data_IF_300220050365
#
_entry.id   IF_300220050365
#
_cell.length_a   1.000
_cell.length_b   1.000
_cell.length_c   1.000
_cell.angle_alpha   90.00
_cell.angle_beta   90.00
_cell.angle_gamma   90.00
#
_symmetry.space_group_name_H-M   'P 1'
#
loop_
_entity.id
_entity.type
_entity.pdbx_description
1 polymer ?
#
# COMPACT_ATOMS: atom_id res chain seq x y z
N UNK A 1 -3.78 22.52 9.31
CA UNK A 1 -3.08 22.90 10.65
C UNK A 1 -1.31 22.30 10.54
N UNK A 2 -0.85 23.28 11.23
CA UNK A 2 0.60 23.39 10.89
C UNK A 2 1.09 22.82 12.36
N UNK A 3 1.65 21.77 12.42
CA UNK A 3 1.97 20.84 14.00
C UNK A 3 2.79 22.18 14.25
N UNK A 4 3.56 22.35 15.98
CA UNK A 4 4.03 23.41 16.33
C UNK A 4 5.02 22.26 16.81
N UNK A 5 6.02 23.27 17.07
CA UNK A 5 7.72 22.37 17.16
C UNK A 5 7.81 21.96 18.87
N UNK A 6 7.72 20.34 19.41
CA UNK A 6 7.59 20.03 20.40
C UNK A 6 7.21 18.38 20.22
N UNK A 7 5.88 18.34 21.61
CA UNK A 7 5.38 17.18 21.71
C UNK A 7 3.99 17.63 21.38
N UNK A 8 3.34 16.97 20.82
CA UNK A 8 1.84 16.72 20.51
C UNK A 8 1.81 15.38 20.93
N UNK A 9 0.67 15.22 22.21
CA UNK A 9 -0.02 14.17 22.66
C UNK A 9 -1.18 13.42 21.76
N UNK A 10 -0.91 12.35 22.07
CA UNK A 10 -1.80 10.88 21.19
C UNK A 10 -2.40 10.85 22.29
N UNK A 11 -4.11 10.97 22.27
CA UNK A 11 -5.13 10.39 23.20
C UNK A 11 -4.92 8.82 23.15
N UNK A 12 -5.13 8.26 24.07
CA UNK A 12 -5.84 6.73 24.64
C UNK A 12 -6.43 6.12 23.34
N UNK A 13 -6.36 5.32 23.06
CA UNK A 13 -7.43 4.46 22.31
C UNK A 13 -6.90 5.16 20.67
N UNK A 14 -5.83 5.93 20.50
CA UNK A 14 -5.48 6.12 19.54
C UNK A 14 -3.96 5.43 18.75
N UNK A 15 -3.47 5.77 17.21
CA UNK A 15 -2.34 5.57 17.20
C UNK A 15 -1.98 6.45 16.27
N UNK A 16 -0.96 7.05 15.81
CA UNK A 16 -0.17 8.16 15.26
C UNK A 16 0.42 7.82 14.05
N UNK A 17 0.71 7.81 13.01
CA UNK A 17 2.09 7.58 12.02
C UNK A 17 2.51 8.90 11.14
N UNK A 18 3.52 9.49 11.02
CA UNK A 18 4.29 9.73 10.10
C UNK A 18 3.89 9.49 8.70
N UNK A 19 3.47 9.91 7.92
CA UNK A 19 2.89 10.00 6.52
C UNK A 19 4.33 9.84 5.20
N UNK A 20 5.48 9.78 5.00
CA UNK A 20 5.52 9.90 3.58
C UNK A 20 5.05 9.98 2.29
N UNK A 21 5.07 10.73 1.18
CA UNK A 21 4.61 11.07 -0.11
C UNK A 21 5.80 10.78 -0.51
N UNK A 22 5.34 10.02 -1.95
CA UNK A 22 6.70 10.43 -2.59
C UNK A 22 6.29 9.68 -4.35
N UNK A 23 6.93 10.80 -5.43
CA UNK A 23 6.60 10.83 -6.50
C UNK A 23 7.72 10.62 -7.36
N UNK A 24 7.27 10.66 -8.81
CA UNK A 24 7.96 10.06 -9.72
C UNK A 24 7.44 10.87 -10.65
N UNK A 25 8.43 11.84 -11.81
CA UNK A 25 7.30 12.57 -12.54
C UNK A 25 8.32 12.40 -14.38
N UNK A 26 9.23 11.36 -14.41
CA UNK A 26 9.64 10.68 -15.59
C UNK A 26 9.21 8.83 -15.32
N UNK A 27 9.06 8.60 -16.38
CA UNK A 27 9.76 6.90 -16.37
C UNK A 27 11.31 6.92 -15.70
N UNK A 28 11.30 5.92 -15.13
CA UNK A 28 12.50 5.39 -14.87
C UNK A 28 13.13 4.36 -15.41
N UNK A 29 14.60 4.15 -15.67
CA UNK A 29 14.91 3.00 -16.22
C UNK A 29 14.75 1.87 -15.10
N UNK A 30 14.01 1.18 -15.41
CA UNK A 30 13.87 -0.34 -14.48
C UNK A 30 14.89 -0.92 -14.16
N UNK A 31 15.13 -1.39 -12.82
CA UNK A 31 16.02 -2.58 -12.60
C UNK A 31 15.49 -3.68 -13.22
N UNK A 32 16.84 -5.16 -13.40
CA UNK A 32 16.56 -6.07 -14.03
C UNK A 32 15.89 -6.74 -13.20
N UNK A 33 14.63 -7.49 -13.74
CA UNK A 33 13.94 -8.50 -12.95
C UNK A 33 14.68 -9.58 -11.97
N UNK A 34 14.07 -9.41 -10.52
CA UNK A 34 14.82 -10.89 -9.96
C UNK A 34 14.75 -12.26 -10.38
N UNK A 35 15.48 -13.16 -10.16
CA UNK A 35 14.66 -14.18 -10.62
C UNK A 35 13.28 -14.79 -9.71
N UNK A 36 12.58 -15.45 -10.23
CA UNK A 36 11.25 -16.07 -9.93
C UNK A 36 10.38 -16.54 -11.07
N UNK A 37 9.56 -17.45 -10.18
CA UNK A 37 8.42 -17.91 -11.08
C UNK A 37 6.84 -17.03 -10.89
N UNK A 38 7.03 -15.88 -10.07
CA UNK A 38 6.03 -14.77 -10.20
C UNK A 38 5.24 -14.46 -11.88
N UNK A 39 3.76 -14.47 -11.74
CA UNK A 39 3.13 -13.62 -12.47
C UNK A 39 2.28 -12.31 -12.10
N UNK A 40 1.42 -11.37 -12.78
CA UNK A 40 0.53 -10.47 -12.09
C UNK A 40 -0.30 -11.08 -13.06
N UNK A 41 -1.58 -10.98 -12.31
CA UNK A 41 -2.96 -11.27 -12.53
C UNK A 41 -4.33 -10.23 -12.10
N UNK A 42 -4.78 -9.55 -13.49
CA UNK A 42 -5.47 -8.05 -13.35
C UNK A 42 -6.81 -9.20 -13.07
N UNK A 43 -7.47 -8.37 -11.72
CA UNK A 43 -8.89 -8.59 -11.40
C UNK A 43 -9.48 -8.01 -11.23
N UNK A 44 -10.42 -8.58 -12.76
CA UNK A 44 -11.55 -7.63 -13.10
C UNK A 44 -12.84 -7.42 -12.09
N UNK A 45 -12.92 -6.52 -11.21
CA UNK A 45 -14.61 -6.73 -10.73
C UNK A 45 -13.87 -7.42 -9.25
N UNK A 46 -13.06 -7.21 -8.59
CA UNK A 46 -12.77 -8.19 -7.23
C UNK A 46 -13.53 -7.83 -6.53
N UNK A 47 -14.02 -9.15 -5.86
CA UNK A 47 -15.23 -9.87 -4.99
C UNK A 47 -14.68 -9.16 -3.80
N UNK A 48 -15.49 -8.51 -2.49
CA UNK A 48 -15.14 -8.05 -1.35
C UNK A 48 -14.12 -8.81 -0.32
N UNK A 49 -14.58 -9.85 0.11
CA UNK A 49 -13.83 -10.96 0.50
C UNK A 49 -12.67 -11.57 0.12
N UNK A 50 -12.61 -11.83 -0.86
CA UNK A 50 -11.11 -12.20 -1.71
C UNK A 50 -10.38 -10.76 -1.73
N UNK A 51 -10.62 -9.51 -1.64
CA UNK A 51 -9.83 -8.36 -1.64
C UNK A 51 -9.24 -8.07 -0.33
N UNK A 52 -10.39 -8.23 0.61
CA UNK A 52 -10.32 -8.26 1.92
C UNK A 52 -9.33 -9.06 2.90
N UNK A 53 -9.32 -10.71 2.06
CA UNK A 53 -8.81 -11.79 2.50
C UNK A 53 -7.17 -11.46 2.12
N UNK A 54 -6.67 -10.68 0.99
CA UNK A 54 -5.71 -10.64 0.50
C UNK A 54 -4.75 -9.20 0.86
N UNK A 55 -5.91 -8.35 1.06
CA UNK A 55 -5.47 -7.33 2.08
C UNK A 55 -4.88 -7.45 3.56
N UNK A 56 -5.79 -8.25 4.23
CA UNK A 56 -5.17 -8.40 5.12
C UNK A 56 -3.57 -9.25 5.15
N UNK A 57 -3.85 -10.45 4.71
CA UNK A 57 -2.66 -11.29 4.16
C UNK A 57 -1.68 -10.33 4.16
N UNK A 58 -1.13 -9.49 3.32
CA UNK A 58 -0.08 -8.61 2.84
C UNK A 58 0.00 -7.54 4.13
N UNK A 59 -1.21 -6.51 4.44
CA UNK A 59 -0.91 -5.44 5.47
C UNK A 59 -1.30 -6.06 6.84
N UNK A 60 -2.04 -6.51 7.40
CA UNK A 60 -1.96 -6.95 8.61
C UNK A 60 -0.88 -6.60 9.81
N UNK A 61 -0.16 -6.89 9.77
CA UNK A 61 1.25 -6.69 10.38
C UNK A 61 1.41 -5.31 9.91
N UNK A 62 1.09 -4.50 9.38
CA UNK A 62 1.53 -3.06 9.31
C UNK A 62 0.36 -2.11 9.75
N UNK A 63 -0.44 -2.88 10.04
CA UNK A 63 -1.80 -2.25 10.78
C UNK A 63 -2.67 -1.57 9.53
N UNK A 64 -2.48 -1.79 8.20
CA UNK A 64 -3.42 -1.95 7.19
C UNK A 64 -5.38 -2.07 7.64
N UNK A 65 -5.28 -0.88 7.88
CA UNK A 65 -7.06 -1.24 8.35
C UNK A 65 -8.23 -0.26 7.40
N UNK A 66 -7.68 0.63 6.60
CA UNK A 66 -8.41 1.45 5.79
C UNK A 66 -9.59 0.92 4.65
N UNK A 67 -9.57 -0.10 4.50
CA UNK A 67 -9.91 -1.40 3.66
C UNK A 67 -10.97 -2.28 4.13
N UNK A 68 -10.31 -2.42 5.45
CA UNK A 68 -11.17 -3.53 6.57
C UNK A 68 -12.42 -2.33 6.84
N UNK A 69 -12.22 -1.36 7.60
CA UNK A 69 -13.21 -0.45 7.94
C UNK A 69 -14.25 0.05 7.22
N UNK A 70 -13.77 0.07 6.20
CA UNK A 70 -14.62 0.64 5.08
C UNK A 70 -15.81 0.20 4.49
N UNK A 71 -16.82 0.89 4.26
CA UNK A 71 -18.67 -0.10 4.18
C UNK A 71 -18.19 -0.98 2.97
N UNK A 72 -19.12 -1.84 2.88
CA UNK A 72 -19.12 -2.81 1.71
C UNK A 72 -19.51 -1.54 0.39
N UNK A 73 -20.74 -1.27 0.20
CA UNK A 73 -20.83 -0.06 -0.55
C UNK A 73 -20.18 0.66 -1.28
N UNK A 74 -19.07 1.10 -0.42
CA UNK A 74 -18.17 2.49 -0.85
C UNK A 74 -16.55 1.90 -1.40
N UNK A 75 -16.38 0.28 -0.39
CA UNK A 75 -15.66 -0.32 -0.67
C UNK A 75 -15.39 -0.84 -2.64
N UNK A 76 -16.76 -1.31 -2.76
CA UNK A 76 -17.57 -1.78 -3.77
C UNK A 76 -17.53 -0.62 -4.91
N UNK A 77 -17.75 0.44 -4.56
CA UNK A 77 -17.85 1.48 -5.97
C UNK A 77 -16.36 2.04 -5.78
N UNK A 78 -15.80 1.41 -4.87
CA UNK A 78 -13.89 2.36 -4.86
C UNK A 78 -13.39 0.67 -6.45
N UNK A 79 -13.64 -0.15 -6.23
CA UNK A 79 -12.88 -1.32 -6.50
C UNK A 79 -13.48 -1.46 -8.14
N UNK A 80 -14.88 -1.63 -7.92
CA UNK A 80 -15.25 -1.56 -9.59
C UNK A 80 -15.28 0.00 -10.67
N UNK A 81 -14.41 0.90 -9.79
CA UNK A 81 -14.17 2.29 -10.65
C UNK A 81 -13.46 2.05 -11.72
N UNK A 82 -13.90 2.56 -12.74
CA UNK A 82 -13.04 2.22 -14.24
C UNK A 82 -11.78 2.14 -14.33
N UNK A 83 -11.32 3.63 -13.71
CA UNK A 83 -9.76 4.42 -13.71
C UNK A 83 -9.39 3.37 -12.39
N UNK A 84 -9.63 2.68 -11.72
CA UNK A 84 -9.29 1.72 -10.74
C UNK A 84 -8.89 0.35 -11.20
N UNK A 85 -7.50 -0.07 -11.14
CA UNK A 85 -7.37 -1.46 -11.39
C UNK A 85 -6.52 -1.93 -10.13
N UNK A 86 -7.00 -3.30 -10.30
CA UNK A 86 -6.68 -4.80 -9.27
C UNK A 86 -5.57 -5.31 -9.26
N UNK A 87 -4.78 -5.86 -8.92
CA UNK A 87 -3.90 -6.58 -9.11
C UNK A 87 -3.43 -8.03 -8.32
N UNK A 88 -3.28 -8.80 -8.89
CA UNK A 88 -2.68 -9.97 -7.81
C UNK A 88 -1.28 -10.66 -8.22
N UNK A 89 -0.22 -10.70 -7.48
CA UNK A 89 0.66 -11.16 -7.40
C UNK A 89 0.84 -12.30 -7.02
N UNK A 90 0.87 -13.83 -8.53
CA UNK A 90 0.38 -14.88 -8.25
C UNK A 90 2.12 -15.75 -7.96
N UNK A 91 2.02 -16.61 -7.17
CA UNK A 91 3.22 -17.22 -6.89
C UNK A 91 2.75 -18.53 -6.32
N UNK A 92 2.79 -20.03 -6.93
CA UNK A 92 2.64 -21.40 -7.34
C UNK A 92 1.05 -21.31 -7.22
N UNK A 93 0.39 -20.57 -8.20
CA UNK A 93 -0.99 -20.39 -8.23
C UNK A 93 -1.55 -20.13 -7.13
N UNK A 94 -1.39 -19.12 -6.20
CA UNK A 94 -1.62 -18.75 -5.21
C UNK A 94 -2.06 -16.87 -5.32
N UNK A 95 -2.44 -16.21 -5.06
CA UNK A 95 -2.46 -14.83 -4.83
C UNK A 95 -1.35 -14.48 -3.57
N UNK A 96 -0.71 -13.96 -3.49
CA UNK A 96 0.56 -14.04 -2.77
C UNK A 96 0.80 -12.14 -2.81
N UNK A 97 0.20 -11.34 -3.26
CA UNK A 97 0.94 -9.73 -3.38
C UNK A 97 -0.05 -8.74 -3.88
N UNK A 98 -0.64 -8.10 -3.55
CA UNK A 98 -1.47 -6.87 -3.87
C UNK A 98 -1.04 -5.50 -4.18
N UNK A 99 -1.20 -4.93 -5.67
CA UNK A 99 -1.56 -3.98 -6.34
C UNK A 99 -2.77 -3.54 -6.86
N UNK A 100 -2.47 -1.85 -6.37
CA UNK A 100 -4.03 -1.17 -6.66
C UNK A 100 -3.10 -0.21 -6.93
N UNK A 101 -3.29 0.22 -8.53
CA UNK A 101 -3.39 1.33 -9.31
C UNK A 101 -4.76 2.18 -10.00
N UNK A 102 -4.67 3.48 -9.38
CA UNK A 102 -5.96 4.75 -8.87
C UNK A 102 -5.40 5.87 -10.24
N UNK A 103 -5.73 5.92 -11.50
CA UNK A 103 -5.93 6.48 -12.70
C UNK A 103 -7.07 7.64 -12.35
N UNK A 104 -7.89 7.68 -11.55
CA UNK A 104 -8.56 8.76 -11.26
C UNK A 104 -7.77 10.32 -10.87
N UNK A 105 -6.88 10.58 -10.48
CA UNK A 105 -6.46 11.71 -11.37
C UNK A 105 -5.67 11.92 -12.30
N UNK A 106 -6.26 13.56 -12.85
CA UNK A 106 -5.92 13.82 -14.08
C UNK A 106 -4.63 13.73 -14.03
N UNK A 107 -3.98 12.86 -15.47
CA UNK A 107 -2.61 13.04 -15.50
C UNK A 107 -1.90 12.42 -14.36
N UNK A 108 -2.39 11.26 -13.90
CA UNK A 108 -1.16 10.93 -12.68
C UNK A 108 -1.77 9.76 -12.57
N UNK A 109 -1.05 8.44 -11.70
CA UNK A 109 -1.26 7.28 -11.11
C UNK A 109 -0.77 7.56 -9.63
N UNK A 110 -2.11 7.00 -9.10
CA UNK A 110 -1.47 6.60 -7.63
C UNK A 110 -1.25 5.25 -7.76
N UNK A 111 -0.05 4.38 -6.55
CA UNK A 111 -0.23 3.19 -5.85
C UNK A 111 -0.35 3.12 -4.84
N UNK A 112 -2.09 2.68 -4.70
CA UNK A 112 -2.99 2.85 -3.78
C UNK A 112 -2.42 1.82 -2.58
N UNK A 113 -2.18 0.31 -3.16
CA UNK A 113 -1.64 -0.71 -2.07
C UNK A 113 -0.31 -1.41 -2.96
N UNK A 114 -0.03 -1.89 -2.17
CA UNK A 114 1.43 -2.13 -2.72
C UNK A 114 2.04 -3.37 -1.48
N UNK A 115 1.96 -4.66 -1.91
CA UNK A 115 2.33 -5.38 -0.89
C UNK A 115 2.74 -6.50 -1.19
N UNK A 116 3.34 -7.44 -0.77
CA UNK A 116 3.35 -8.71 -0.74
C UNK A 116 3.41 -9.81 0.65
N UNK A 117 2.71 -10.94 0.78
CA UNK A 117 2.27 -11.46 1.75
C UNK A 117 4.07 -12.15 2.55
N UNK A 118 3.95 -12.24 3.93
CA UNK A 118 5.41 -12.26 4.31
C UNK A 118 5.86 -13.71 3.98
N UNK A 119 5.26 -14.77 3.46
CA UNK A 119 6.19 -15.55 2.57
C UNK A 119 7.07 -14.84 1.52
N UNK A 120 6.41 -14.08 0.83
CA UNK A 120 7.49 -13.31 -0.44
C UNK A 120 7.90 -12.64 0.52
N UNK A 121 8.41 -11.75 1.21
CA UNK A 121 9.00 -10.82 1.74
C UNK A 121 10.53 -11.19 1.76
N UNK A 122 11.47 -10.47 1.39
CA UNK A 122 13.11 -10.52 1.01
C UNK A 122 13.54 -11.63 -0.01
N UNK A 123 12.84 -12.07 -0.83
CA UNK A 123 12.49 -13.39 -2.04
C UNK A 123 12.99 -12.32 -3.67
N UNK A 124 12.89 -10.72 -3.66
CA UNK A 124 12.88 -10.36 -4.75
C UNK A 124 11.16 -10.43 -5.33
N UNK A 125 9.99 -10.94 -4.99
CA UNK A 125 8.46 -10.77 -5.53
C UNK A 125 8.39 -8.98 -5.40
N UNK A 126 9.06 -7.96 -4.19
CA UNK A 126 8.19 -6.85 -4.74
C UNK A 126 9.20 -6.31 -5.47
N UNK A 127 10.54 -6.07 -5.96
CA UNK A 127 10.93 -5.28 -6.74
C UNK A 127 10.23 -5.88 -7.72
N UNK A 128 10.27 -7.01 -8.13
CA UNK A 128 9.55 -7.81 -9.61
C UNK A 128 8.14 -7.05 -9.49
N UNK A 129 6.87 -6.85 -9.26
CA UNK A 129 5.95 -5.97 -8.53
C UNK A 129 6.04 -4.98 -8.95
N UNK A 130 7.17 -4.17 -8.23
CA UNK A 130 7.59 -3.21 -8.65
C UNK A 130 7.19 -2.66 -9.90
N UNK A 131 8.37 -3.43 -10.74
CA UNK A 131 8.69 -3.39 -11.91
C UNK A 131 7.22 -3.05 -12.72
N UNK A 132 6.44 -4.65 -12.58
CA UNK A 132 5.07 -4.41 -13.47
C UNK A 132 4.23 -3.25 -13.06
N UNK A 133 4.08 -3.01 -12.36
CA UNK A 133 3.24 -1.35 -11.88
C UNK A 133 3.98 -0.06 -12.43
N UNK A 134 5.31 0.36 -12.41
CA UNK A 134 5.68 1.14 -13.24
C UNK A 134 5.71 0.97 -14.58
N UNK A 135 5.77 0.02 -14.68
CA UNK A 135 5.39 -0.17 -16.82
C UNK A 135 3.70 -0.40 -16.88
N UNK A 136 3.00 -0.80 -16.10
CA UNK A 136 1.45 -0.67 -16.70
C UNK A 136 1.04 1.06 -16.02
N UNK A 137 1.44 1.58 -14.74
CA UNK A 137 1.46 3.30 -14.98
C UNK A 137 1.94 3.86 -15.92
N UNK A 138 2.92 3.53 -16.43
CA UNK A 138 3.96 4.40 -17.48
C UNK A 138 3.52 4.13 -19.06
N UNK A 139 2.97 3.01 -19.33
CA UNK A 139 1.72 2.50 -19.96
C UNK A 139 1.02 3.44 -20.86
N UNK A 140 0.28 4.32 -20.04
CA UNK A 140 -0.70 5.39 -19.95
C UNK A 140 0.03 6.65 -20.23
N UNK A 141 -0.53 7.82 -20.56
CA UNK A 141 -0.30 9.51 -20.48
C UNK A 141 -0.67 9.86 -19.23
N UNK A 142 0.46 9.24 -18.43
CA UNK A 142 0.70 10.14 -17.17
C UNK A 142 1.93 10.96 -17.10
N UNK A 143 1.58 12.21 -16.21
CA UNK A 143 2.66 13.05 -15.96
C UNK A 143 3.46 12.86 -14.33
N UNK A 144 3.01 12.21 -14.07
CA UNK A 144 3.26 11.78 -12.18
C UNK A 144 2.58 9.88 -11.73
N UNK A 145 3.60 9.53 -11.35
CA UNK A 145 3.30 8.68 -10.26
C UNK A 145 3.62 8.63 -9.07
N UNK A 146 2.63 8.20 -8.32
CA UNK A 146 3.10 8.68 -6.38
C UNK A 146 2.06 7.34 -5.87
N UNK A 147 2.90 8.13 -4.69
CA UNK A 147 2.47 6.45 -3.49
C UNK A 147 2.26 7.39 -2.16
N UNK A 148 2.00 6.77 -1.12
CA UNK A 148 2.93 7.30 0.02
C UNK A 148 2.93 5.98 0.95
N UNK A 149 4.14 6.06 1.85
CA UNK A 149 4.16 5.08 3.21
C UNK A 149 3.98 5.83 4.20
N UNK A 150 3.79 4.96 5.46
CA UNK A 150 3.79 5.82 6.86
C UNK A 150 4.84 4.96 7.48
N UNK A 151 4.74 5.44 8.61
CA UNK A 151 6.02 4.48 10.02
C UNK A 151 5.83 3.10 10.32
N UNK A 152 4.13 2.53 9.96
CA UNK A 152 3.75 1.36 10.50
C UNK A 152 4.00 0.23 9.26
N UNK A 153 4.41 0.99 8.23
CA UNK A 153 4.57 0.02 7.20
C UNK A 153 6.00 -0.69 7.18
N UNK A 154 6.32 -1.95 6.51
CA UNK A 154 7.93 -2.63 6.50
C UNK A 154 9.03 -1.42 6.92
N UNK A 155 9.84 -1.69 7.66
CA UNK A 155 10.95 -0.69 7.61
C UNK A 155 11.46 -0.39 6.63
N UNK A 156 11.85 -1.38 5.63
CA UNK A 156 12.65 -1.20 4.15
C UNK A 156 11.55 -0.39 3.15
N UNK A 157 10.04 -0.19 3.40
CA UNK A 157 9.53 0.43 2.57
C UNK A 157 10.15 2.41 2.02
N UNK A 158 10.44 2.52 2.92
CA UNK A 158 10.71 4.05 2.18
C UNK A 158 11.79 4.10 1.53
N UNK A 159 12.56 3.01 1.64
CA UNK A 159 14.08 3.21 1.09
C UNK A 159 13.92 2.19 -0.08
N UNK A 160 13.24 1.40 0.01
CA UNK A 160 12.88 0.04 -1.45
C UNK A 160 12.20 1.11 -2.25
N UNK A 161 11.18 2.31 -1.97
CA UNK A 161 11.12 2.86 -3.07
C UNK A 161 11.39 3.98 -3.48
N UNK A 162 12.26 4.86 -2.88
CA UNK A 162 13.78 5.53 -3.23
C UNK A 162 14.63 5.15 -4.11
N UNK A 163 14.91 3.65 -4.04
CA UNK A 163 15.38 2.56 -4.50
C UNK A 163 14.80 2.76 -5.93
N UNK A 164 13.82 2.61 -5.90
CA UNK A 164 12.80 2.71 -7.29
C UNK A 164 12.63 3.89 -8.25
N UNK A 165 13.56 4.83 -7.83
CA UNK A 165 13.42 5.94 -8.54
C UNK A 165 12.13 7.25 -7.89
N UNK A 166 11.67 6.84 -6.57
CA UNK A 166 10.27 7.59 -5.94
C UNK A 166 11.42 8.69 -5.22
N UNK A 167 10.46 10.21 -5.33
CA UNK A 167 11.49 11.26 -4.51
C UNK A 167 10.20 11.66 -3.39
N UNK A 168 10.64 11.81 -2.34
CA UNK A 168 9.70 12.22 -0.99
C UNK A 168 9.70 13.57 -1.17
N UNK A 169 7.81 14.30 -1.21
CA UNK A 169 8.06 15.39 -1.57
C UNK A 169 7.07 15.93 -0.44
N UNK A 170 6.63 15.11 0.41
CA UNK A 170 5.32 15.77 1.61
C UNK A 170 5.64 14.96 2.99
N UNK A 171 4.89 15.31 4.14
CA UNK A 171 5.05 14.30 5.18
C UNK A 171 3.46 15.31 6.19
N UNK A 172 2.81 14.12 6.49
CA UNK A 172 2.03 14.35 7.25
C UNK A 172 1.64 13.17 8.24
N UNK A 173 1.13 14.06 9.38
CA UNK A 173 0.91 12.76 10.44
C UNK A 173 -0.28 12.10 9.86
N UNK A 174 -0.66 11.40 10.61
CA UNK A 174 -2.33 10.36 10.79
C UNK A 174 -2.14 10.50 11.71
N UNK A 175 -3.59 10.34 12.47
CA UNK A 175 -3.85 10.10 13.72
C UNK A 175 -5.64 9.68 13.31
N UNK A 176 -5.43 8.13 13.73
CA UNK A 176 -6.49 7.11 13.55
C UNK A 176 -6.55 6.62 15.17
N UNK A 177 -8.26 6.01 15.36
CA UNK A 177 -8.39 4.86 16.08
C UNK A 177 -7.94 3.99 15.47
N UNK A 178 -7.29 2.88 17.03
CA UNK A 178 -6.69 1.78 16.84
C UNK A 178 -7.28 0.63 16.61
N UNK A 179 -6.70 0.16 15.54
CA UNK A 179 -7.74 -1.15 15.10
C UNK A 179 -7.88 -2.32 15.84
N UNK A 180 -6.95 -2.38 16.79
CA UNK A 180 -6.45 -3.28 17.34
C UNK A 180 -7.57 -3.51 18.61
N UNK A 181 -8.57 -1.98 18.84
CA UNK A 181 -9.36 -1.75 19.75
C UNK A 181 -10.74 -1.87 19.52
N UNK A 182 -10.55 -2.21 18.50
CA UNK A 182 -12.22 -2.45 17.90
C UNK A 182 -12.42 -3.34 16.92
N UNK A 183 -11.36 -4.20 17.04
CA UNK A 183 -11.63 -5.93 16.35
C UNK A 183 -10.87 -6.02 15.04
N UNK A 184 -10.90 -4.97 14.56
CA UNK A 184 -10.91 -4.90 13.00
C UNK A 184 -9.07 -5.11 12.61
N UNK A 185 -8.70 -5.54 13.86
CA UNK A 185 -7.09 -6.18 13.44
C UNK A 185 -6.96 -7.18 14.87
N UNK A 186 -6.42 -8.33 14.62
CA UNK A 186 -5.80 -8.83 16.11
C UNK A 186 -5.25 -8.02 17.01
N UNK A 187 -5.17 -8.29 18.11
CA UNK A 187 -4.29 -7.45 18.99
C UNK A 187 -3.34 -7.74 18.95
N UNK A 188 -2.61 -8.98 18.88
CA UNK A 188 -1.05 -9.14 18.57
C UNK A 188 -0.18 -8.81 17.28
N UNK A 189 -1.11 -8.13 16.48
CA UNK A 189 -0.51 -7.76 15.62
C UNK A 189 0.62 -6.24 15.53
N UNK A 190 1.44 -6.16 14.72
CA UNK A 190 2.49 -4.71 14.65
C UNK A 190 2.99 -4.63 16.30
N UNK A 191 3.12 -5.11 16.95
CA UNK A 191 3.76 -5.61 18.14
C UNK A 191 4.72 -4.13 18.58
N UNK A 192 5.42 -3.26 17.52
CA UNK A 192 6.63 -2.32 17.41
C UNK A 192 5.23 -0.80 17.73
N UNK A 193 4.25 -1.21 17.77
CA UNK A 193 3.40 0.24 18.09
C UNK A 193 2.65 -0.20 19.61
N UNK A 194 2.96 0.11 20.67
CA UNK A 194 2.15 0.12 21.89
C UNK A 194 0.76 0.41 21.96
N UNK A 195 0.09 -0.62 22.34
CA UNK A 195 -1.30 -0.74 22.74
C UNK A 195 -1.74 0.69 23.99
N UNK A 196 -2.00 1.67 23.73
CA UNK A 196 -2.67 2.60 25.06
C UNK A 196 -4.31 2.73 25.06
N UNK A 197 -4.72 1.94 26.03
CA UNK A 197 -6.13 1.95 26.32
C UNK A 197 -6.44 3.17 27.27
#
# INVERSE_FOLDING_TARGET
MILPDGYSDIPAGKIAAVVTHLEMTARPALRPDPAGAWSLRRVDAPGLDWFRDLYRRVGEEWLWFSRIRMPDAELAERLHAPQLEVYALVDDGRDEGLLELDFRGSGQCEIGMFGVTAKLVGTGAGHWLMNRALDIAWSRPVERVWLHTCTFDHPAALAFYQRSGFRAFRRQVEVADDPRLDGTAPREVARHVPVIE
#
